data_IF_186096258571
#
_entry.id   IF_186096258571
#
_cell.length_a   1.000
_cell.length_b   1.000
_cell.length_c   1.000
_cell.angle_alpha   90.00
_cell.angle_beta   90.00
_cell.angle_gamma   90.00
#
_symmetry.space_group_name_H-M   'P 1'
#
loop_
_entity.id
_entity.type
_entity.pdbx_description
1 polymer ?
#
# COMPACT_ATOMS: atom_id res chain seq x y z
N UNK A 1 -25.68 -48.54 -26.68
CA UNK A 1 -24.87 -49.30 -27.82
C UNK A 1 -24.22 -48.39 -28.90
N UNK A 2 -23.46 -48.97 -29.27
CA UNK A 2 -23.10 -48.15 -31.11
C UNK A 2 -23.37 -46.83 -31.65
N UNK A 3 -21.67 -45.74 -32.21
CA UNK A 3 -20.77 -46.37 -33.12
C UNK A 3 -19.77 -45.88 -32.73
N UNK A 4 -18.31 -45.91 -32.74
CA UNK A 4 -17.17 -45.66 -32.63
C UNK A 4 -17.48 -45.04 -34.40
N UNK A 5 -16.38 -44.09 -34.44
CA UNK A 5 -15.77 -44.06 -35.96
C UNK A 5 -13.88 -43.47 -35.97
N UNK A 6 -13.40 -44.35 -36.30
CA UNK A 6 -11.83 -43.79 -36.55
C UNK A 6 -11.61 -43.48 -37.39
N UNK A 7 -10.73 -42.79 -37.82
CA UNK A 7 -9.63 -42.13 -38.84
C UNK A 7 -8.79 -41.81 -38.24
N UNK A 8 -7.36 -42.32 -38.58
CA UNK A 8 -6.86 -42.76 -39.43
C UNK A 8 -5.48 -41.52 -40.12
N UNK A 9 -4.42 -41.40 -39.78
CA UNK A 9 -2.91 -40.97 -40.16
C UNK A 9 -3.26 -40.18 -41.64
N UNK A 10 -2.41 -39.23 -41.65
CA UNK A 10 -1.40 -39.18 -43.04
C UNK A 10 -0.46 -38.01 -42.91
N UNK A 11 0.99 -38.77 -42.38
CA UNK A 11 2.40 -37.96 -42.55
C UNK A 11 2.33 -37.23 -43.72
N UNK A 12 3.27 -36.00 -43.46
CA UNK A 12 4.05 -35.31 -45.03
C UNK A 12 5.17 -34.87 -44.25
N UNK A 13 6.17 -35.70 -44.38
CA UNK A 13 7.33 -35.46 -44.25
C UNK A 13 8.30 -34.61 -45.31
N UNK A 14 8.31 -33.50 -45.67
CA UNK A 14 9.17 -32.89 -47.20
C UNK A 14 10.24 -31.88 -46.10
N UNK A 15 11.44 -32.80 -46.24
CA UNK A 15 12.55 -31.90 -46.09
C UNK A 15 12.87 -30.58 -47.20
N UNK A 16 12.93 -29.58 -46.84
CA UNK A 16 13.85 -28.96 -47.82
C UNK A 16 15.28 -29.27 -48.10
N UNK A 17 15.62 -29.27 -48.79
CA UNK A 17 17.07 -29.15 -49.42
C UNK A 17 18.10 -28.09 -49.10
N UNK A 18 19.17 -28.70 -48.44
CA UNK A 18 20.15 -27.52 -48.80
C UNK A 18 20.60 -27.36 -50.60
N UNK A 19 20.54 -26.41 -50.75
CA UNK A 19 22.02 -25.69 -51.76
C UNK A 19 22.36 -24.37 -51.47
N UNK A 20 23.68 -24.36 -51.15
CA UNK A 20 25.14 -24.55 -51.50
C UNK A 20 25.02 -23.54 -53.00
N UNK A 21 25.76 -22.43 -52.48
CA UNK A 21 26.21 -21.39 -53.44
C UNK A 21 28.01 -21.58 -53.21
N UNK A 22 28.68 -21.25 -54.28
CA UNK A 22 29.81 -21.19 -54.52
C UNK A 22 31.52 -20.30 -53.75
N UNK A 23 32.31 -21.10 -53.36
CA UNK A 23 33.44 -19.82 -52.97
C UNK A 23 33.42 -19.14 -53.72
N UNK A 24 33.91 -17.92 -53.59
CA UNK A 24 34.64 -17.08 -54.15
C UNK A 24 35.37 -16.09 -53.49
N UNK A 25 36.92 -16.58 -53.33
CA UNK A 25 38.19 -15.66 -53.41
C UNK A 25 38.40 -14.74 -51.71
N UNK A 26 39.20 -14.86 -51.31
CA UNK A 26 39.79 -14.31 -50.27
C UNK A 26 40.34 -12.98 -50.97
N UNK A 27 40.10 -11.87 -50.82
CA UNK A 27 40.68 -10.71 -51.05
C UNK A 27 40.90 -9.98 -49.55
N UNK A 28 42.33 -9.70 -49.66
CA UNK A 28 42.73 -8.89 -48.36
C UNK A 28 42.70 -7.52 -48.64
N UNK A 29 41.83 -6.86 -48.10
CA UNK A 29 41.49 -5.72 -47.87
C UNK A 29 41.97 -4.82 -46.35
N UNK A 30 42.99 -4.46 -45.99
CA UNK A 30 43.35 -3.86 -44.95
C UNK A 30 42.36 -2.48 -45.31
N UNK A 31 41.00 -2.56 -44.31
CA UNK A 31 39.97 -1.75 -44.06
C UNK A 31 40.60 -1.70 -42.30
N UNK A 32 41.40 -0.36 -42.46
CA UNK A 32 41.59 0.68 -41.33
C UNK A 32 40.62 -0.17 -40.08
N UNK A 33 40.74 -0.11 -38.59
CA UNK A 33 39.18 0.25 -37.99
C UNK A 33 39.11 1.28 -37.67
N UNK A 34 38.47 2.10 -38.24
CA UNK A 34 37.91 3.19 -37.52
C UNK A 34 37.13 2.51 -36.52
N UNK A 35 37.67 2.88 -35.69
CA UNK A 35 37.51 3.20 -33.83
C UNK A 35 36.56 4.17 -34.25
N UNK A 36 35.18 3.58 -33.80
CA UNK A 36 33.94 4.27 -33.09
C UNK A 36 34.88 4.50 -31.73
N UNK A 37 35.83 5.80 -31.60
CA UNK A 37 35.67 6.65 -30.68
C UNK A 37 34.44 5.96 -29.28
N UNK A 38 35.09 5.70 -28.06
CA UNK A 38 34.48 4.99 -26.74
C UNK A 38 33.72 6.58 -26.58
N UNK A 39 32.32 6.60 -26.94
CA UNK A 39 31.96 8.24 -26.80
C UNK A 39 31.92 8.38 -25.03
N UNK A 40 32.84 9.21 -24.68
CA UNK A 40 33.46 10.08 -23.98
C UNK A 40 32.11 9.37 -22.60
N UNK A 41 33.20 8.53 -21.81
CA UNK A 41 32.13 8.42 -20.41
C UNK A 41 32.35 9.89 -19.47
N UNK A 42 31.48 10.18 -19.61
CA UNK A 42 31.32 11.40 -18.02
C UNK A 42 31.54 10.84 -17.14
N UNK A 43 32.34 11.06 -16.94
CA UNK A 43 33.02 10.81 -15.21
C UNK A 43 32.95 11.50 -14.44
N UNK A 44 31.53 11.32 -14.32
CA UNK A 44 30.75 12.46 -13.16
C UNK A 44 30.13 11.32 -12.17
N UNK A 45 31.45 11.04 -11.48
CA UNK A 45 30.97 9.78 -9.96
C UNK A 45 29.65 10.81 -9.23
N UNK A 46 29.35 11.69 -9.55
CA UNK A 46 28.91 12.57 -9.23
C UNK A 46 26.97 12.62 -9.34
N UNK A 47 26.08 11.64 -8.64
CA UNK A 47 24.47 11.65 -8.94
C UNK A 47 23.84 12.64 -8.12
N UNK A 48 22.71 12.54 -8.79
CA UNK A 48 21.31 12.78 -8.07
C UNK A 48 20.25 12.27 -8.49
N UNK A 49 19.45 12.37 -7.05
CA UNK A 49 17.72 11.79 -6.72
C UNK A 49 17.29 12.79 -6.49
N UNK A 50 16.18 12.64 -6.78
CA UNK A 50 15.00 13.28 -6.66
C UNK A 50 14.84 13.14 -4.57
N UNK A 51 14.91 12.13 -4.40
CA UNK A 51 15.02 11.86 -2.76
C UNK A 51 15.92 12.69 -2.04
N UNK A 52 16.72 13.22 -2.70
CA UNK A 52 18.15 14.04 -2.10
C UNK A 52 18.47 14.83 -3.05
N UNK A 53 17.43 15.90 -3.29
CA UNK A 53 17.89 16.75 -4.14
C UNK A 53 19.04 17.90 -4.22
N UNK A 54 19.44 18.21 -2.91
CA UNK A 54 20.27 19.25 -2.19
C UNK A 54 21.96 18.60 -1.91
N UNK A 55 21.85 16.95 -2.27
CA UNK A 55 23.08 16.04 -1.60
C UNK A 55 23.50 15.39 -3.09
N UNK A 56 25.37 15.34 -3.31
CA UNK A 56 25.84 14.75 -4.43
C UNK A 56 26.10 13.58 -3.76
N UNK A 57 25.77 12.41 -4.70
CA UNK A 57 25.37 11.29 -4.38
C UNK A 57 26.76 10.38 -4.81
N UNK A 58 27.02 9.22 -4.40
CA UNK A 58 28.31 8.58 -4.76
C UNK A 58 27.57 6.84 -5.24
N UNK A 59 28.40 6.22 -5.99
CA UNK A 59 28.10 5.17 -6.19
C UNK A 59 28.10 4.02 -5.18
N UNK A 60 26.94 3.23 -5.04
CA UNK A 60 27.26 2.04 -3.76
C UNK A 60 27.14 2.23 -2.15
N UNK A 61 27.14 4.04 -2.02
CA UNK A 61 26.68 4.61 -0.47
C UNK A 61 25.19 4.52 -0.02
N UNK A 62 25.08 4.56 0.99
CA UNK A 62 23.99 4.00 1.27
C UNK A 62 23.13 5.46 2.09
N UNK A 63 22.04 6.16 1.44
CA UNK A 63 21.03 7.02 2.17
C UNK A 63 20.21 6.56 2.90
N UNK A 64 19.50 7.60 3.32
CA UNK A 64 18.19 7.17 4.13
C UNK A 64 17.17 8.84 4.27
N UNK A 65 16.53 8.53 3.87
CA UNK A 65 15.02 8.95 2.92
C UNK A 65 13.97 8.52 4.08
N UNK A 66 12.99 9.62 4.25
CA UNK A 66 11.47 9.33 4.76
C UNK A 66 10.48 9.89 3.34
N UNK A 67 9.99 8.38 3.48
CA UNK A 67 8.65 8.38 1.98
C UNK A 67 7.52 8.32 2.37
N UNK A 68 6.94 8.41 1.35
CA UNK A 68 5.68 7.77 1.83
C UNK A 68 5.04 6.10 0.30
N UNK A 69 4.88 5.25 1.08
CA UNK A 69 4.50 4.18 -0.05
C UNK A 69 3.65 4.78 -0.75
N UNK A 70 3.28 4.15 -2.10
CA UNK A 70 2.58 4.08 -3.40
C UNK A 70 1.71 2.62 -3.88
N UNK A 71 2.85 1.63 -4.30
CA UNK A 71 2.77 0.45 -4.65
C UNK A 71 4.52 0.00 -5.03
N UNK A 72 3.80 -1.81 -5.38
CA UNK A 72 4.63 -2.19 -6.27
C UNK A 72 4.49 -1.97 -7.71
N UNK A 73 5.45 -1.99 -8.50
CA UNK A 73 5.09 -2.67 -10.03
C UNK A 73 5.77 -3.56 -10.37
N UNK A 74 5.68 -5.02 -11.21
CA UNK A 74 6.30 -5.90 -11.25
C UNK A 74 6.04 -6.16 -12.45
N UNK A 75 5.86 -5.26 -13.61
CA UNK A 75 5.25 -5.11 -14.93
C UNK A 75 6.24 -5.37 -16.20
N UNK A 76 7.26 -5.13 -15.72
CA UNK A 76 8.81 -5.06 -16.44
C UNK A 76 10.01 -5.96 -16.00
N UNK A 77 10.95 -5.83 -16.60
CA UNK A 77 12.32 -6.75 -16.29
C UNK A 77 12.81 -6.49 -15.10
N UNK A 78 12.37 -5.74 -14.35
CA UNK A 78 12.89 -4.69 -12.78
C UNK A 78 11.48 -5.06 -11.94
N UNK A 79 11.79 -5.21 -10.88
CA UNK A 79 10.57 -5.08 -9.89
C UNK A 79 10.90 -3.73 -9.10
N UNK A 80 9.77 -2.69 -8.95
CA UNK A 80 10.18 -1.28 -8.61
C UNK A 80 9.34 -0.99 -7.06
N UNK A 81 9.92 -0.64 -6.24
CA UNK A 81 9.14 0.02 -5.42
C UNK A 81 8.88 1.41 -5.30
N UNK A 82 7.38 2.08 -5.46
CA UNK A 82 7.03 3.12 -5.78
C UNK A 82 6.79 3.70 -4.96
N UNK A 83 7.33 5.04 -4.01
CA UNK A 83 7.37 6.22 -3.32
C UNK A 83 6.93 7.03 -3.94
N UNK A 84 6.23 8.16 -3.20
CA UNK A 84 6.10 9.54 -2.86
C UNK A 84 6.81 10.43 -1.93
N UNK A 85 7.63 11.25 -2.90
CA UNK A 85 8.62 12.06 -1.91
C UNK A 85 8.37 13.34 -2.21
N UNK A 86 7.62 14.57 -1.64
CA UNK A 86 7.28 15.64 -1.44
C UNK A 86 6.59 16.02 -2.94
N UNK A 87 6.23 16.41 -3.70
CA UNK A 87 5.43 16.43 -4.99
C UNK A 87 5.83 15.15 -6.34
N UNK A 88 7.53 14.48 -6.17
CA UNK A 88 7.95 13.63 -6.76
C UNK A 88 7.39 11.95 -6.68
N UNK A 89 7.30 11.71 -7.37
CA UNK A 89 7.23 9.99 -7.32
C UNK A 89 7.87 9.11 -8.11
N UNK A 90 8.82 8.52 -7.24
CA UNK A 90 10.41 7.67 -7.44
C UNK A 90 10.42 6.33 -7.72
N UNK A 91 10.86 5.69 -8.28
CA UNK A 91 10.76 4.74 -8.33
C UNK A 91 12.03 3.79 -8.10
N UNK A 92 11.97 2.65 -6.74
CA UNK A 92 13.56 2.50 -6.54
C UNK A 92 13.31 1.08 -7.24
N UNK A 93 14.62 -0.13 -7.33
CA UNK A 93 15.00 -1.23 -7.64
C UNK A 93 14.30 -1.83 -6.37
N UNK A 94 13.86 -3.25 -6.38
CA UNK A 94 13.97 -4.02 -5.21
C UNK A 94 14.23 -5.48 -5.83
N UNK A 95 14.68 -6.43 -4.10
CA UNK A 95 15.27 -7.67 -5.01
C UNK A 95 14.62 -8.54 -4.00
N UNK A 96 13.45 -8.11 -2.94
CA UNK A 96 13.03 -8.49 -1.72
C UNK A 96 11.77 -9.12 -1.41
N UNK A 97 11.17 -10.33 -0.89
CA UNK A 97 10.05 -10.45 -1.50
C UNK A 97 8.91 -9.87 -0.26
N UNK A 98 7.93 -9.66 -1.03
CA UNK A 98 6.83 -8.51 -1.17
C UNK A 98 6.18 -8.60 0.43
N UNK A 99 6.37 -7.62 1.50
CA UNK A 99 5.78 -7.40 2.56
C UNK A 99 4.47 -6.51 2.16
N UNK A 100 3.33 -6.55 2.86
CA UNK A 100 2.09 -6.13 2.66
C UNK A 100 1.93 -4.87 3.38
N UNK A 101 2.57 -3.47 2.53
CA UNK A 101 2.38 -2.39 3.20
C UNK A 101 1.45 -1.45 2.02
N UNK A 102 0.77 -1.12 3.12
CA UNK A 102 -0.31 -0.36 2.72
C UNK A 102 -0.09 1.54 2.22
N UNK A 103 -0.83 1.78 1.08
CA UNK A 103 -0.51 2.80 0.35
C UNK A 103 -0.78 3.90 1.21
N UNK A 104 0.29 5.01 1.29
CA UNK A 104 -0.33 6.26 2.05
C UNK A 104 0.73 5.75 3.34
N UNK A 105 1.70 4.81 4.01
CA UNK A 105 2.25 4.76 4.83
C UNK A 105 3.64 5.17 4.63
N UNK A 106 3.73 5.94 6.00
CA UNK A 106 5.21 6.43 5.94
C UNK A 106 6.06 5.52 6.07
N UNK A 107 7.44 5.61 5.65
CA UNK A 107 8.39 4.58 5.74
C UNK A 107 9.90 5.45 5.90
N UNK A 108 10.82 5.14 6.61
CA UNK A 108 12.02 5.19 6.35
C UNK A 108 12.68 3.99 5.37
N UNK A 109 13.26 4.37 4.30
CA UNK A 109 13.82 3.57 3.48
C UNK A 109 15.65 3.84 3.65
N UNK A 110 16.20 2.66 3.49
CA UNK A 110 17.52 3.06 2.80
C UNK A 110 17.54 2.55 1.47
N UNK A 111 18.71 3.42 1.23
CA UNK A 111 18.43 3.24 -0.39
C UNK A 111 20.44 3.37 -0.61
N UNK A 112 20.37 3.01 -2.44
CA UNK A 112 21.48 3.78 -2.86
C UNK A 112 21.38 3.89 -4.19
N UNK A 113 22.50 4.24 -5.12
CA UNK A 113 22.86 4.52 -6.65
C UNK A 113 23.32 3.67 -6.57
N UNK A 114 23.26 2.70 -7.79
CA UNK A 114 24.06 1.10 -8.36
C UNK A 114 23.67 1.62 -9.68
N UNK A 115 24.75 0.76 -10.12
CA UNK A 115 24.73 -0.28 -11.67
C UNK A 115 23.40 -0.53 -12.41
N UNK A 116 22.85 -0.12 -13.30
CA UNK A 116 21.73 -1.11 -13.83
C UNK A 116 22.47 -1.59 -15.47
N UNK A 117 22.01 -2.68 -15.75
CA UNK A 117 22.64 -3.44 -16.89
C UNK A 117 20.86 -4.02 -17.48
N UNK A 118 20.56 -2.85 -19.00
CA UNK A 118 19.25 -3.15 -19.23
C UNK A 118 18.97 -4.25 -19.46
N UNK A 119 17.67 -5.39 -19.73
CA UNK A 119 17.41 -6.83 -20.40
C UNK A 119 17.67 -5.96 -21.64
N UNK A 120 18.52 -7.03 -22.50
CA UNK A 120 18.35 -7.10 -24.34
C UNK A 120 19.45 -5.88 -24.63
N UNK A 121 19.92 -5.16 -23.50
CA UNK A 121 21.84 -4.00 -23.81
C UNK A 121 22.37 -4.83 -22.79
N UNK A 122 23.32 -5.02 -23.00
CA UNK A 122 24.71 -5.82 -21.47
C UNK A 122 25.85 -5.17 -21.86
N UNK A 123 25.84 -4.12 -22.58
CA UNK A 123 27.00 -3.07 -23.20
C UNK A 123 26.27 -2.17 -22.77
N UNK A 124 25.18 -1.59 -22.50
CA UNK A 124 24.63 -0.11 -22.01
C UNK A 124 24.58 -0.09 -20.48
N UNK A 125 25.24 0.42 -19.66
CA UNK A 125 25.76 0.95 -18.35
C UNK A 125 24.67 2.30 -18.03
N UNK A 126 23.57 1.99 -17.24
CA UNK A 126 22.75 3.17 -16.75
C UNK A 126 23.08 2.75 -15.10
N UNK A 127 22.76 3.79 -13.93
CA UNK A 127 22.45 3.65 -12.91
C UNK A 127 21.39 4.50 -12.19
N UNK A 128 20.69 3.97 -11.23
CA UNK A 128 19.53 3.85 -10.69
C UNK A 128 19.72 3.62 -9.30
N UNK A 129 18.46 4.08 -8.46
CA UNK A 129 18.28 3.92 -7.09
C UNK A 129 17.72 2.42 -6.76
N UNK A 130 18.30 2.38 -6.28
CA UNK A 130 18.18 0.41 -5.56
C UNK A 130 17.62 0.69 -4.00
N UNK A 131 16.68 -0.27 -3.92
CA UNK A 131 16.17 -0.32 -2.46
C UNK A 131 17.16 -1.01 -1.59
N UNK A 132 17.72 -0.86 -0.69
CA UNK A 132 18.46 -1.71 0.44
C UNK A 132 17.36 -2.35 1.30
N UNK A 133 16.92 -1.40 1.81
CA UNK A 133 15.42 -1.72 3.19
C UNK A 133 14.59 -0.48 3.84
N UNK A 134 13.31 -1.10 4.46
CA UNK A 134 12.45 -0.18 4.45
C UNK A 134 12.33 -0.71 6.34
N UNK A 135 11.46 0.54 6.37
CA UNK A 135 10.77 0.40 8.19
C UNK A 135 10.02 1.59 8.13
N UNK A 136 8.46 0.57 8.57
CA UNK A 136 7.73 1.17 8.69
C UNK A 136 7.99 2.28 10.11
N UNK A 137 7.51 3.73 9.78
CA UNK A 137 7.88 5.19 10.87
C UNK A 137 6.64 4.25 11.62
N UNK A 138 6.88 4.95 13.03
CA UNK A 138 5.30 4.76 14.15
C UNK A 138 5.11 5.95 13.68
N UNK A 139 3.42 5.74 12.94
CA UNK A 139 2.92 7.54 12.89
C UNK A 139 2.45 7.55 14.50
N UNK A 140 3.26 9.25 14.36
CA UNK A 140 2.79 10.19 15.57
C UNK A 140 1.25 10.48 15.30
N UNK A 141 0.78 9.09 15.71
CA UNK A 141 -0.79 9.32 16.24
C UNK A 141 -0.85 10.69 16.82
N UNK A 142 -1.20 11.96 15.93
CA UNK A 142 -1.45 12.65 16.55
C UNK A 142 -2.62 12.91 17.52
N UNK A 143 -2.73 12.65 18.64
CA UNK A 143 -3.67 12.12 19.62
C UNK A 143 -4.74 13.31 19.07
N UNK A 144 -5.69 13.01 19.01
CA UNK A 144 -7.04 13.32 18.49
C UNK A 144 -7.76 14.04 19.64
N UNK A 145 -7.75 15.12 20.20
CA UNK A 145 -8.89 16.17 20.28
C UNK A 145 -10.06 15.71 20.71
N UNK A 146 -10.43 14.99 21.78
CA UNK A 146 -11.87 14.75 22.09
C UNK A 146 -12.61 15.50 22.99
N UNK A 147 -11.99 16.82 23.39
CA UNK A 147 -12.86 17.94 23.69
C UNK A 147 -14.32 18.26 24.22
N UNK A 148 -14.83 18.06 23.01
CA UNK A 148 -16.02 18.65 22.03
C UNK A 148 -16.57 17.42 22.35
N UNK A 149 -16.36 16.10 22.68
CA UNK A 149 -17.19 15.15 22.59
C UNK A 149 -17.54 14.43 24.26
N UNK A 150 -16.77 14.54 25.20
CA UNK A 150 -17.09 14.65 26.72
C UNK A 150 -18.04 14.86 27.33
N UNK A 151 -18.84 15.74 26.34
CA UNK A 151 -20.37 16.06 27.25
C UNK A 151 -21.34 15.49 26.59
N UNK A 152 -20.95 14.70 25.16
CA UNK A 152 -22.51 14.34 24.34
C UNK A 152 -23.02 13.05 25.01
N UNK A 153 -23.87 13.04 24.77
CA UNK A 153 -25.05 11.78 25.06
C UNK A 153 -26.05 11.92 23.85
N UNK A 154 -26.75 10.59 23.30
CA UNK A 154 -27.55 10.16 22.94
C UNK A 154 -28.39 9.53 23.45
N UNK A 155 -29.90 9.45 22.93
CA UNK A 155 -30.62 8.59 23.33
C UNK A 155 -31.06 7.55 22.44
N UNK A 156 -31.40 6.36 22.34
CA UNK A 156 -31.82 4.70 21.82
C UNK A 156 -33.33 4.70 22.64
N UNK A 157 -34.04 4.52 22.07
CA UNK A 157 -35.12 4.03 22.41
C UNK A 157 -34.99 2.39 22.33
N UNK A 158 -35.59 1.93 23.32
CA UNK A 158 -35.02 0.19 23.30
C UNK A 158 -36.38 -0.61 23.38
N UNK A 159 -37.77 0.27 23.33
CA UNK A 159 -39.24 -0.66 22.98
C UNK A 159 -40.14 0.52 23.37
N UNK A 160 -41.34 -0.01 23.98
CA UNK A 160 -42.40 0.24 23.99
C UNK A 160 -41.94 1.04 25.83
N UNK A 161 -42.06 2.15 26.27
CA UNK A 161 -41.67 2.43 27.73
C UNK A 161 -40.42 2.57 27.60
N UNK A 162 -39.33 2.14 27.06
CA UNK A 162 -37.70 1.95 27.22
C UNK A 162 -37.20 2.47 26.81
N UNK A 163 -36.11 3.51 27.53
CA UNK A 163 -35.08 4.29 26.35
C UNK A 163 -33.63 4.33 27.29
N UNK A 164 -32.38 4.20 26.52
CA UNK A 164 -31.17 4.25 27.11
C UNK A 164 -30.41 5.31 26.95
N UNK A 165 -29.89 6.17 27.60
CA UNK A 165 -29.02 7.05 27.39
C UNK A 165 -27.88 7.09 27.60
N UNK A 166 -27.21 7.00 26.59
CA UNK A 166 -25.37 6.81 26.19
C UNK A 166 -24.98 8.00 26.49
N UNK A 167 -24.52 8.15 27.79
CA UNK A 167 -23.51 9.23 28.29
C UNK A 167 -21.65 9.02 27.58
N UNK A 168 -21.22 10.15 27.32
CA UNK A 168 -20.09 9.61 26.93
C UNK A 168 -19.09 9.95 28.08
N UNK A 169 -18.43 8.95 28.37
CA UNK A 169 -17.47 8.77 30.08
C UNK A 169 -16.20 9.08 29.51
N UNK A 170 -15.78 8.34 28.48
CA UNK A 170 -14.43 8.29 27.96
C UNK A 170 -14.18 7.80 26.61
N UNK A 171 -13.23 8.39 25.69
CA UNK A 171 -12.66 8.78 24.51
C UNK A 171 -10.86 8.29 24.70
N UNK A 172 -10.36 7.08 24.00
CA UNK A 172 -9.61 6.44 24.03
C UNK A 172 -9.09 5.97 22.26
N UNK A 173 -7.78 6.66 21.75
CA UNK A 173 -7.63 6.54 20.75
C UNK A 173 -6.31 5.07 20.90
N UNK A 174 -7.13 4.02 20.02
CA UNK A 174 -5.96 2.85 19.94
C UNK A 174 -5.49 3.11 18.88
N UNK A 175 -5.69 3.12 17.46
CA UNK A 175 -4.60 3.51 16.33
C UNK A 175 -5.38 4.72 15.75
N UNK A 176 -4.69 5.01 14.44
CA UNK A 176 -4.99 5.77 13.40
C UNK A 176 -6.58 5.49 12.67
N UNK A 177 -6.91 4.46 13.01
CA UNK A 177 -8.13 4.00 12.44
C UNK A 177 -9.49 3.30 13.52
N UNK A 178 -8.70 3.43 14.63
CA UNK A 178 -9.24 2.60 15.83
C UNK A 178 -9.75 3.92 16.90
N UNK A 179 -10.94 3.55 17.17
CA UNK A 179 -10.91 4.69 18.56
C UNK A 179 -12.14 3.78 19.88
N UNK A 180 -11.81 3.68 20.78
CA UNK A 180 -12.50 3.26 21.82
C UNK A 180 -13.21 4.26 22.38
N UNK A 181 -14.59 4.22 23.07
CA UNK A 181 -15.58 4.83 23.78
C UNK A 181 -16.41 3.90 24.29
N UNK A 182 -15.91 4.83 25.97
CA UNK A 182 -17.18 4.01 27.18
C UNK A 182 -17.90 5.09 26.91
N UNK A 183 -19.22 4.55 27.41
CA UNK A 183 -20.43 5.27 27.83
C UNK A 183 -20.69 4.64 29.17
N UNK A 184 -21.44 5.46 29.90
CA UNK A 184 -22.13 5.15 30.79
C UNK A 184 -23.40 5.47 30.31
N UNK A 185 -23.94 4.57 30.53
CA UNK A 185 -25.47 4.25 29.98
C UNK A 185 -26.53 4.45 31.12
N UNK A 186 -27.67 4.73 31.05
CA UNK A 186 -28.68 5.26 32.06
C UNK A 186 -30.12 4.18 31.38
N UNK A 187 -30.65 3.31 32.02
CA UNK A 187 -31.69 2.60 31.03
C UNK A 187 -32.93 3.11 32.17
N UNK A 188 -34.00 3.91 31.32
CA UNK A 188 -35.44 4.29 31.81
C UNK A 188 -36.41 2.95 31.37
N UNK A 189 -37.13 2.82 32.37
CA UNK A 189 -38.47 1.95 31.94
C UNK A 189 -39.50 2.77 32.77
N UNK A 190 -41.15 3.17 32.14
CA UNK A 190 -41.62 3.90 32.17
C UNK A 190 -40.73 5.04 32.70
N UNK A 191 -40.42 6.00 32.05
CA UNK A 191 -39.95 7.06 32.52
C UNK A 191 -39.31 6.93 33.69
N UNK A 192 -39.06 5.88 34.51
CA UNK A 192 -37.97 5.87 35.93
C UNK A 192 -36.94 5.01 35.65
N UNK A 193 -35.78 6.01 36.45
CA UNK A 193 -34.30 5.00 36.42
C UNK A 193 -34.26 3.79 36.94
N UNK A 194 -33.93 3.02 36.03
CA UNK A 194 -34.27 1.24 36.26
C UNK A 194 -32.67 0.77 36.62
N UNK A 195 -31.80 0.91 35.73
CA UNK A 195 -30.43 1.13 35.64
C UNK A 195 -29.26 1.59 35.00
N UNK A 196 -28.13 1.91 35.65
CA UNK A 196 -27.10 2.70 35.14
C UNK A 196 -25.51 1.29 35.20
N UNK A 197 -24.91 1.56 34.31
CA UNK A 197 -23.87 1.15 33.58
C UNK A 197 -23.33 1.61 32.71
N UNK A 198 -21.56 0.42 32.53
CA UNK A 198 -20.76 1.17 31.65
C UNK A 198 -20.94 -0.03 30.34
N UNK A 199 -20.70 0.60 29.25
CA UNK A 199 -20.62 -0.08 28.09
C UNK A 199 -20.03 0.57 27.08
N UNK A 200 -18.67 -0.39 26.31
CA UNK A 200 -17.53 0.22 25.74
C UNK A 200 -17.35 -0.34 24.28
N UNK A 201 -17.33 0.58 23.32
CA UNK A 201 -17.70 0.09 21.99
C UNK A 201 -16.64 0.64 20.92
N UNK A 202 -15.66 -0.02 20.38
CA UNK A 202 -14.78 0.12 19.13
C UNK A 202 -15.43 0.67 18.12
N UNK A 203 -15.11 1.76 17.83
CA UNK A 203 -15.01 2.16 16.13
C UNK A 203 -13.70 2.06 15.38
N UNK A 204 -14.34 1.64 14.39
CA UNK A 204 -13.40 1.69 13.14
C UNK A 204 -13.62 1.71 11.93
N UNK A 205 -12.31 2.73 11.61
CA UNK A 205 -12.57 3.70 10.21
C UNK A 205 -11.42 2.79 9.15
N UNK A 206 -11.70 3.49 7.62
CA UNK A 206 -11.10 3.07 6.56
C UNK A 206 -9.98 4.46 6.38
N UNK A 207 -9.62 3.73 5.48
CA UNK A 207 -8.15 4.97 5.29
C UNK A 207 -8.75 6.11 4.99
N UNK A 208 -9.47 6.85 4.68
CA UNK A 208 -10.65 7.65 3.95
C UNK A 208 -11.65 8.17 5.35
N UNK A 209 -11.05 7.59 6.48
CA UNK A 209 -12.08 7.98 7.89
C UNK A 209 -13.46 7.52 7.68
N UNK A 210 -13.76 6.70 6.59
CA UNK A 210 -15.25 6.67 7.07
C UNK A 210 -15.36 5.47 7.88
N UNK A 211 -16.65 5.88 8.88
CA UNK A 211 -16.93 4.77 9.47
C UNK A 211 -17.44 3.29 9.43
N UNK A 212 -16.12 2.17 9.28
CA UNK A 212 -16.37 0.92 8.75
C UNK A 212 -17.79 -0.01 9.28
N UNK A 213 -17.44 0.08 11.18
CA UNK A 213 -18.03 -0.82 12.10
C UNK A 213 -17.80 -0.39 13.49
N UNK A 214 -18.63 -0.90 14.03
CA UNK A 214 -18.87 -0.51 15.27
C UNK A 214 -19.03 -1.63 16.35
N UNK A 215 -18.16 -2.53 17.22
CA UNK A 215 -18.60 -3.77 18.22
C UNK A 215 -18.42 -3.00 19.30
N UNK A 216 -18.54 -3.84 19.97
CA UNK A 216 -18.06 -4.11 21.57
C UNK A 216 -17.30 -4.48 21.85
N UNK A 217 -15.93 -4.10 22.89
CA UNK A 217 -15.43 -4.57 23.24
C UNK A 217 -15.00 -5.60 23.67
N UNK A 218 -14.47 -6.18 23.30
CA UNK A 218 -14.07 -8.07 22.91
C UNK A 218 -14.45 -8.78 22.27
N UNK A 219 -15.43 -8.22 21.44
CA UNK A 219 -16.58 -8.68 20.26
C UNK A 219 -16.20 -8.49 18.92
N UNK A 220 -16.23 -8.95 18.15
CA UNK A 220 -15.93 -9.27 16.29
C UNK A 220 -17.01 -8.97 15.74
N UNK A 221 -18.31 -8.85 16.25
CA UNK A 221 -19.67 -8.69 15.61
C UNK A 221 -19.71 -6.88 15.31
N UNK A 222 -20.06 -7.16 13.74
CA UNK A 222 -20.52 -5.25 13.46
C UNK A 222 -22.18 -5.10 14.11
N UNK A 223 -22.18 -4.23 14.73
CA UNK A 223 -23.22 -4.15 15.57
C UNK A 223 -24.05 -3.19 14.30
N UNK A 224 -23.60 -2.37 13.60
CA UNK A 224 -24.04 -1.75 12.52
C UNK A 224 -24.83 -2.23 11.72
N UNK A 225 -24.49 -3.55 11.02
CA UNK A 225 -25.12 -4.54 10.51
C UNK A 225 -26.12 -5.53 11.32
N UNK A 226 -26.00 -5.71 12.66
CA UNK A 226 -26.79 -7.28 12.84
C UNK A 226 -27.41 -6.88 14.56
N UNK A 227 -26.87 -5.40 14.96
CA UNK A 227 -27.84 -4.98 16.14
C UNK A 227 -28.65 -3.66 16.40
N UNK A 228 -27.84 -2.87 15.48
CA UNK A 228 -28.59 -1.19 15.59
C UNK A 228 -29.42 -1.25 14.46
N UNK A 229 -30.95 -0.91 14.65
CA UNK A 229 -31.76 -1.24 13.87
C UNK A 229 -32.27 0.50 13.43
N UNK A 230 -32.75 1.12 12.55
CA UNK A 230 -33.20 2.22 12.45
C UNK A 230 -32.42 3.56 13.19
N UNK A 231 -33.53 4.58 13.97
CA UNK A 231 -32.76 5.38 14.79
C UNK A 231 -31.20 5.00 15.49
N UNK A 232 -31.62 4.03 15.94
CA UNK A 232 -30.03 3.54 16.82
C UNK A 232 -28.80 3.68 16.28
N UNK A 233 -29.06 2.92 15.18
CA UNK A 233 -27.93 2.94 13.96
C UNK A 233 -27.40 4.13 13.71
N UNK A 234 -28.16 5.13 13.37
CA UNK A 234 -27.63 6.27 12.99
C UNK A 234 -27.43 7.36 14.04
N UNK A 235 -27.71 7.22 15.48
CA UNK A 235 -27.06 7.74 16.36
C UNK A 235 -25.58 7.31 16.40
N UNK A 236 -25.26 6.13 16.89
CA UNK A 236 -24.31 5.45 16.10
C UNK A 236 -23.25 6.18 15.09
N UNK A 237 -23.63 6.08 14.45
CA UNK A 237 -22.91 6.70 12.99
C UNK A 237 -22.86 8.11 12.96
N UNK A 238 -23.78 8.91 13.46
CA UNK A 238 -23.60 10.25 13.94
C UNK A 238 -22.66 10.93 14.73
N UNK A 239 -22.60 9.86 15.75
CA UNK A 239 -21.45 10.38 16.43
C UNK A 239 -19.92 9.76 15.98
N UNK A 240 -20.03 8.56 15.65
CA UNK A 240 -18.85 7.96 15.11
C UNK A 240 -18.07 8.67 13.86
N UNK A 241 -18.79 9.93 13.08
CA UNK A 241 -18.55 10.88 12.55
C UNK A 241 -17.21 11.93 12.98
N UNK A 242 -18.02 12.39 14.19
CA UNK A 242 -17.71 13.32 15.23
C UNK A 242 -16.52 13.17 15.92
N UNK A 243 -16.02 11.68 15.76
CA UNK A 243 -14.84 11.23 16.57
C UNK A 243 -13.71 11.41 15.32
N UNK A 244 -14.17 11.78 14.18
CA UNK A 244 -12.72 11.97 13.20
C UNK A 244 -12.78 13.49 12.65
N UNK A 245 -13.80 14.12 13.57
CA UNK A 245 -13.84 15.56 13.01
C UNK A 245 -12.43 16.16 13.85
#
# INVERSE_FOLDING_TARGET
MKKSIVYLSLVMLFGFSLQSCEKKEKQTNTEIPVKKEPKERKDSTVFKSQLTPDEKLELGKIYTDTVQFVNFDDNGDDWYFIVKKNKDTISLIYNNDDPKIVRGTDLEIKWKMDSLRPAGDPEYLDFTEYLISWKKLKSKSSERDFSKLKNQSFVLSCGTGCAMTHNVKAIKQINPSSIKVTFEVEMYVNEELAETFDESYIFYYDDFKNLMKVAREGETENLLETFFMGGSKESFRKFGTKLME
#
